data_IF_769712509412
#
_entry.id   IF_769712509412
#
_cell.length_a   1.000
_cell.length_b   1.000
_cell.length_c   1.000
_cell.angle_alpha   90.00
_cell.angle_beta   90.00
_cell.angle_gamma   90.00
#
_symmetry.space_group_name_H-M   'P 1'
#
loop_
_entity.id
_entity.type
_entity.pdbx_description
1 polymer ?
#
# COMPACT_ATOMS: atom_id res chain seq x y z
N UNK A 1 -13.51 -9.47 -7.92
CA UNK A 1 -12.43 -8.97 -8.86
C UNK A 1 -12.45 -7.63 -9.71
N UNK A 2 -13.65 -6.91 -9.68
CA UNK A 2 -14.02 -5.91 -9.95
C UNK A 2 -13.47 -4.77 -9.38
N UNK A 3 -13.31 -5.22 -7.57
CA UNK A 3 -12.69 -3.47 -7.19
C UNK A 3 -11.79 -3.00 -7.59
N UNK A 4 -10.84 -4.30 -7.26
CA UNK A 4 -9.25 -4.30 -7.78
C UNK A 4 -8.91 -3.72 -9.11
N UNK A 5 -9.63 -4.47 -10.46
CA UNK A 5 -9.71 -3.67 -11.67
C UNK A 5 -10.09 -2.34 -11.66
N UNK A 6 -11.20 -1.68 -10.86
CA UNK A 6 -11.60 -0.35 -10.79
C UNK A 6 -10.10 0.64 -9.72
N UNK A 7 -9.81 -0.41 -8.85
CA UNK A 7 -8.52 0.40 -8.43
C UNK A 7 -7.09 0.84 -8.87
N UNK A 8 -6.65 -0.07 -10.48
CA UNK A 8 -5.63 -0.19 -10.82
C UNK A 8 -5.00 0.96 -11.21
N UNK A 9 -5.89 1.92 -11.52
CA UNK A 9 -5.10 2.99 -11.82
C UNK A 9 -4.46 3.89 -10.45
N UNK A 10 -3.17 4.42 -11.59
CA UNK A 10 -2.45 5.44 -10.06
C UNK A 10 -2.72 6.29 -9.78
N UNK A 11 -4.13 6.86 -10.18
CA UNK A 11 -4.86 7.93 -10.02
C UNK A 11 -5.06 7.66 -8.39
N UNK A 12 -6.61 6.10 -8.54
CA UNK A 12 -7.11 5.44 -7.84
C UNK A 12 -6.44 5.63 -6.59
N UNK A 13 -5.14 4.68 -6.76
CA UNK A 13 -4.13 4.43 -5.48
C UNK A 13 -3.61 5.69 -5.23
N UNK A 14 -3.62 6.50 -5.64
CA UNK A 14 -2.35 7.60 -4.93
C UNK A 14 -3.70 8.97 -4.28
N UNK A 15 -5.16 9.22 -4.68
CA UNK A 15 -6.21 9.00 -3.73
C UNK A 15 -6.85 8.02 -2.44
N UNK A 16 -6.79 7.01 -2.91
CA UNK A 16 -6.72 6.04 -1.83
C UNK A 16 -5.89 6.30 -0.67
N UNK A 17 -4.23 6.18 -0.74
CA UNK A 17 -3.57 6.53 0.01
C UNK A 17 -3.05 7.95 0.41
N UNK A 18 -4.21 8.71 0.13
CA UNK A 18 -4.79 10.07 0.56
C UNK A 18 -2.89 11.03 1.62
N UNK A 19 -2.12 10.65 0.80
CA UNK A 19 -0.94 11.62 1.80
C UNK A 19 -0.37 12.15 2.83
N UNK A 20 -1.53 11.21 3.83
CA UNK A 20 -1.84 11.68 5.33
C UNK A 20 -0.76 10.17 5.81
N UNK A 21 0.19 11.14 6.24
CA UNK A 21 1.00 9.93 6.84
C UNK A 21 0.01 9.80 8.02
N UNK A 22 0.13 8.03 7.95
CA UNK A 22 -0.25 7.76 9.40
C UNK A 22 -1.81 6.67 9.11
N UNK A 23 -2.32 6.73 7.78
CA UNK A 23 -3.02 6.42 7.08
C UNK A 23 -2.84 4.60 7.05
N UNK A 24 -4.07 3.50 7.63
CA UNK A 24 -3.75 2.08 7.65
C UNK A 24 -4.29 1.43 6.48
N UNK A 25 -4.32 0.94 5.85
CA UNK A 25 -4.55 0.27 4.62
C UNK A 25 -3.67 -1.44 4.88
N UNK A 26 -4.80 -2.48 4.00
CA UNK A 26 -4.13 -3.66 3.75
C UNK A 26 -3.64 -4.00 2.29
N UNK A 27 -2.77 -4.70 2.74
CA UNK A 27 -1.30 -4.86 1.60
C UNK A 27 -1.40 -5.87 1.55
N UNK A 28 -1.80 -6.68 0.18
CA UNK A 28 -0.87 -8.08 -0.48
C UNK A 28 0.14 -7.61 -1.15
N UNK A 29 1.12 -8.61 -1.17
CA UNK A 29 2.05 -8.73 -2.09
C UNK A 29 2.94 -10.03 -2.14
N UNK A 30 3.18 -10.60 -2.93
CA UNK A 30 4.46 -11.83 -3.09
C UNK A 30 5.44 -11.46 -2.58
N UNK A 31 5.89 -10.70 -2.02
CA UNK A 31 6.70 -10.14 -0.98
C UNK A 31 6.89 -10.55 1.00
N UNK A 32 5.62 -10.75 1.16
CA UNK A 32 5.01 -10.66 2.05
C UNK A 32 4.96 -12.51 2.62
N UNK A 33 5.24 -12.80 3.70
CA UNK A 33 4.71 -14.42 4.07
C UNK A 33 3.95 -15.14 3.66
N UNK A 34 4.28 -16.62 2.90
CA UNK A 34 2.84 -16.88 2.80
C UNK A 34 1.85 -17.23 3.94
N UNK A 35 2.62 -17.64 5.09
CA UNK A 35 1.87 -18.19 6.49
C UNK A 35 0.42 -16.94 6.42
N UNK A 36 1.18 -15.71 6.18
CA UNK A 36 0.26 -14.44 6.04
C UNK A 36 -0.91 -14.46 4.52
N UNK A 37 -1.01 -15.46 4.20
CA UNK A 37 -1.71 -15.66 2.80
C UNK A 37 -1.41 -14.13 2.06
N UNK A 38 0.01 -13.77 2.28
CA UNK A 38 0.89 -12.80 1.35
C UNK A 38 0.16 -11.46 1.57
N UNK A 39 0.12 -11.03 2.78
CA UNK A 39 -0.96 -10.20 3.49
C UNK A 39 -0.30 -9.40 4.76
N UNK A 40 -0.55 -8.15 4.88
CA UNK A 40 -0.02 -6.57 5.76
C UNK A 40 -1.08 -6.01 5.79
N UNK A 41 -0.99 -5.37 6.96
CA UNK A 41 -1.02 -4.27 7.49
C UNK A 41 -0.11 -3.11 7.08
N UNK A 42 -0.31 -2.24 6.53
CA UNK A 42 0.63 -1.65 6.20
C UNK A 42 0.36 -0.15 6.70
N UNK A 43 1.24 0.70 6.85
CA UNK A 43 0.84 2.05 7.47
C UNK A 43 1.48 3.33 6.60
N UNK A 44 0.97 3.96 5.97
CA UNK A 44 1.83 4.86 4.92
C UNK A 44 3.13 6.15 6.14
N UNK A 45 4.00 6.46 5.63
CA UNK A 45 4.96 6.68 6.33
C UNK A 45 5.28 8.28 5.52
N UNK A 46 5.84 8.05 4.32
CA UNK A 46 6.14 9.04 3.53
C UNK A 46 6.51 8.73 1.77
N UNK A 47 6.32 9.73 1.37
CA UNK A 47 6.58 9.85 -0.17
C UNK A 47 8.02 9.66 -0.36
N UNK A 48 8.35 8.60 -1.59
CA UNK A 48 10.15 8.09 -1.80
C UNK A 48 10.24 9.74 -1.96
N UNK A 49 11.55 9.87 -1.57
CA UNK A 49 12.45 11.60 -2.40
C UNK A 49 12.48 11.90 -3.84
N UNK A 50 12.92 10.59 -4.32
CA UNK A 50 13.16 10.67 -5.38
C UNK A 50 12.38 9.93 -6.58
N UNK A 51 11.98 8.85 -6.50
CA UNK A 51 10.54 8.08 -7.71
C UNK A 51 9.47 8.61 -6.91
N UNK A 52 8.70 9.73 -7.74
CA UNK A 52 7.66 10.05 -7.30
C UNK A 52 6.48 9.03 -6.82
N UNK A 53 6.50 7.84 -7.87
CA UNK A 53 5.27 6.54 -8.20
C UNK A 53 5.89 6.00 -6.88
N UNK A 54 6.56 5.91 -6.00
CA UNK A 54 6.90 5.17 -5.07
C UNK A 54 6.36 5.85 -3.57
N UNK A 55 6.37 5.31 -2.69
CA UNK A 55 5.30 5.33 -1.33
C UNK A 55 6.49 3.85 -0.49
N UNK A 56 6.73 5.09 0.82
CA UNK A 56 7.53 3.88 1.73
C UNK A 56 6.35 3.99 2.98
N UNK A 57 6.74 2.81 3.55
CA UNK A 57 5.18 1.73 4.48
C UNK A 57 5.96 1.60 5.62
N UNK A 58 5.29 1.10 6.49
CA UNK A 58 5.90 0.17 7.43
C UNK A 58 4.71 -0.82 7.83
N UNK A 59 5.18 -1.76 8.00
CA UNK A 59 4.29 -3.08 8.48
C UNK A 59 3.61 -3.34 10.24
N UNK A 60 2.89 -3.22 10.21
CA UNK A 60 1.79 -3.27 11.37
C UNK A 60 2.02 -5.02 11.94
N UNK A 61 2.37 -5.89 11.05
CA UNK A 61 1.51 -6.54 11.53
C UNK A 61 2.76 -7.56 11.83
N UNK A 62 4.06 -7.01 12.26
CA UNK A 62 5.19 -7.76 13.07
C UNK A 62 5.58 -6.92 14.51
#
# INVERSE_FOLDING_TARGET
MAYALRCRKNLFVSRFLNVKSGDIFLHSSSLLLPKNHCTALMMLFLVHPINQNAIICADLSR
#
